data_IF_284944713404
#
_entry.id   IF_284944713404
#
_cell.length_a   1.000
_cell.length_b   1.000
_cell.length_c   1.000
_cell.angle_alpha   90.00
_cell.angle_beta   90.00
_cell.angle_gamma   90.00
#
_symmetry.space_group_name_H-M   'P 1'
#
loop_
_entity.id
_entity.type
_entity.pdbx_description
1 polymer ?
#
# COMPACT_ATOMS: atom_id res chain seq x y z
N UNK A 1 -2.06 27.96 -60.94
CA UNK A 1 -2.25 28.22 -59.80
C UNK A 1 -2.58 26.99 -59.15
N UNK A 2 -1.45 26.19 -58.62
CA UNK A 2 -1.62 24.64 -58.26
C UNK A 2 -1.98 24.65 -56.28
N UNK A 3 -3.03 24.95 -55.96
CA UNK A 3 -2.96 24.81 -54.63
C UNK A 3 -2.64 23.73 -53.71
N UNK A 4 -1.70 23.67 -53.32
CA UNK A 4 -0.49 22.73 -52.35
C UNK A 4 -1.98 22.47 -51.04
N UNK A 5 -2.08 21.47 -50.48
CA UNK A 5 -3.36 21.28 -49.12
C UNK A 5 -2.03 20.97 -48.53
N UNK A 6 -1.75 21.98 -47.56
CA UNK A 6 -0.84 21.63 -46.72
C UNK A 6 -1.98 20.79 -45.27
N UNK A 7 -1.77 19.36 -45.32
CA UNK A 7 -2.11 18.57 -44.18
C UNK A 7 -1.32 18.60 -43.53
N UNK A 8 -1.17 19.51 -42.19
CA UNK A 8 -0.73 19.17 -40.76
C UNK A 8 -1.08 17.57 -40.30
N UNK A 9 -0.22 16.72 -40.84
CA UNK A 9 0.03 15.25 -39.51
C UNK A 9 0.04 15.52 -38.59
N UNK A 10 -0.29 16.06 -37.57
CA UNK A 10 -0.41 16.18 -36.18
C UNK A 10 -0.09 14.36 -35.76
N UNK A 11 1.15 14.14 -35.91
CA UNK A 11 1.76 12.87 -35.20
C UNK A 11 1.57 12.99 -33.58
N UNK A 12 0.11 12.84 -33.33
CA UNK A 12 -0.36 12.59 -31.61
C UNK A 12 0.17 11.22 -31.45
N UNK A 13 1.62 11.47 -30.66
CA UNK A 13 2.50 10.26 -30.14
C UNK A 13 1.61 9.67 -29.00
N UNK A 14 0.80 8.87 -28.89
CA UNK A 14 0.25 7.92 -27.60
C UNK A 14 1.22 7.48 -26.64
N UNK A 15 1.86 8.56 -25.84
CA UNK A 15 2.78 7.69 -24.92
C UNK A 15 1.71 6.94 -23.66
N UNK A 16 1.87 5.58 -24.36
CA UNK A 16 1.22 4.88 -22.82
C UNK A 16 2.13 4.96 -21.81
N UNK A 17 1.44 5.63 -20.83
CA UNK A 17 2.26 5.33 -19.72
C UNK A 17 2.04 4.40 -19.03
N UNK A 18 3.28 3.67 -18.72
CA UNK A 18 2.83 2.26 -17.96
C UNK A 18 3.30 2.48 -16.52
N UNK A 19 2.39 2.11 -15.81
CA UNK A 19 2.50 2.64 -14.28
C UNK A 19 3.56 1.71 -13.68
N UNK A 20 4.58 2.22 -12.87
CA UNK A 20 5.67 1.56 -12.03
C UNK A 20 5.71 1.04 -10.85
N UNK A 21 5.47 -0.08 -10.81
CA UNK A 21 5.36 -0.74 -9.55
C UNK A 21 6.72 -0.42 -8.39
N UNK A 22 6.04 -0.42 -7.41
CA UNK A 22 7.22 -0.44 -6.32
C UNK A 22 8.36 -1.58 -6.22
N UNK A 23 9.60 -1.98 -6.61
CA UNK A 23 10.10 -2.65 -5.93
C UNK A 23 10.78 -3.02 -4.76
N UNK A 24 10.59 -4.11 -4.13
CA UNK A 24 10.60 -5.10 -2.75
C UNK A 24 12.28 -3.37 -1.67
N UNK A 25 13.38 -3.22 -2.61
CA UNK A 25 14.02 -2.63 -2.17
C UNK A 25 13.87 -1.24 -2.10
N UNK A 26 13.01 -0.83 -2.80
CA UNK A 26 12.07 0.65 -2.77
C UNK A 26 11.60 0.72 -1.14
N UNK A 27 10.35 -0.50 -1.29
CA UNK A 27 9.28 -0.79 0.41
C UNK A 27 10.25 -0.63 1.01
N UNK A 28 11.34 -1.66 1.08
CA UNK A 28 12.09 -1.59 2.39
C UNK A 28 12.72 0.28 2.52
N UNK A 29 13.32 0.85 1.59
CA UNK A 29 14.13 2.04 2.29
C UNK A 29 12.82 3.10 2.60
N UNK A 30 11.52 2.50 2.06
CA UNK A 30 10.19 3.75 2.70
C UNK A 30 9.86 3.19 3.77
N UNK A 31 9.94 2.08 4.28
CA UNK A 31 9.75 2.06 5.46
C UNK A 31 9.96 1.14 6.42
N UNK A 32 11.23 0.87 6.37
CA UNK A 32 12.14 0.82 7.26
C UNK A 32 12.16 1.22 8.67
N UNK A 33 12.57 2.40 8.76
CA UNK A 33 12.11 3.48 10.17
C UNK A 33 10.75 3.05 10.48
N UNK A 34 10.25 3.03 10.45
CA UNK A 34 8.53 3.02 11.12
C UNK A 34 9.05 1.32 11.44
N UNK A 35 9.62 0.43 10.69
CA UNK A 35 9.45 -1.16 11.22
C UNK A 35 10.41 -0.70 12.82
N UNK A 36 11.65 -0.44 12.33
CA UNK A 36 12.89 -0.02 13.19
C UNK A 36 12.19 0.94 14.63
N UNK A 37 11.70 1.96 14.87
CA UNK A 37 10.59 2.51 15.75
C UNK A 37 10.05 1.66 16.63
N UNK A 38 8.99 0.67 16.00
CA UNK A 38 7.93 -0.22 16.32
C UNK A 38 8.94 -1.48 17.03
N UNK A 39 9.63 -1.72 16.35
CA UNK A 39 10.87 -2.91 17.11
C UNK A 39 11.31 -2.54 18.53
N UNK A 40 11.62 -1.03 18.15
CA UNK A 40 12.05 -0.61 19.88
C UNK A 40 11.22 -0.24 20.71
N UNK A 41 10.31 0.05 20.59
CA UNK A 41 9.33 0.45 20.90
C UNK A 41 8.26 -1.06 21.60
N UNK A 42 7.99 -2.37 20.81
CA UNK A 42 7.23 -3.36 21.02
C UNK A 42 7.95 -4.35 21.06
N UNK A 43 9.21 -4.28 20.35
CA UNK A 43 10.07 -5.18 20.53
C UNK A 43 9.51 -6.84 19.16
N UNK A 44 8.94 -6.17 18.04
CA UNK A 44 8.93 -7.08 17.22
C UNK A 44 9.97 -6.98 16.09
N UNK A 45 11.36 -7.96 15.87
CA UNK A 45 11.89 -7.38 14.99
C UNK A 45 11.91 -6.96 13.69
N UNK A 46 12.38 -5.37 13.35
CA UNK A 46 11.84 -4.64 12.12
C UNK A 46 12.04 -5.47 11.05
N UNK A 47 13.57 -6.99 10.84
CA UNK A 47 13.57 -7.16 9.74
C UNK A 47 11.69 -8.11 9.36
N UNK A 48 11.44 -8.66 10.45
CA UNK A 48 10.00 -9.47 10.48
C UNK A 48 8.80 -8.72 10.17
N UNK A 49 8.57 -7.60 10.22
CA UNK A 49 7.96 -6.41 9.88
C UNK A 49 7.98 -6.46 8.92
N UNK A 50 9.20 -5.81 8.44
CA UNK A 50 9.16 -6.00 6.76
C UNK A 50 8.66 -6.11 6.04
N UNK A 51 9.18 -7.85 6.12
CA UNK A 51 9.10 -9.19 5.77
C UNK A 51 7.81 -9.16 5.33
N UNK A 52 6.80 -9.42 6.29
CA UNK A 52 4.72 -9.55 6.24
C UNK A 52 4.81 -8.36 5.70
N UNK A 53 5.16 -7.15 5.81
CA UNK A 53 4.75 -6.39 4.95
C UNK A 53 5.02 -6.06 3.46
N UNK A 54 6.10 -6.76 3.13
CA UNK A 54 6.25 -7.02 1.40
C UNK A 54 5.70 -7.77 1.24
N UNK A 55 4.99 -8.92 1.74
CA UNK A 55 4.52 -9.81 1.71
C UNK A 55 2.82 -9.61 1.13
N UNK A 56 2.84 -8.97 2.22
CA UNK A 56 0.90 -9.22 2.47
C UNK A 56 0.23 -7.65 1.63
N UNK A 57 1.35 -6.69 0.91
CA UNK A 57 1.32 -5.68 -0.21
C UNK A 57 1.91 -5.82 -1.57
N UNK A 58 2.43 -6.95 -1.63
CA UNK A 58 3.16 -6.93 -2.83
C UNK A 58 3.82 -5.95 -3.15
N UNK A 59 4.85 -5.59 -2.17
CA UNK A 59 6.00 -4.86 -1.79
C UNK A 59 5.23 -3.10 -2.41
N UNK A 60 3.93 -2.87 -1.71
CA UNK A 60 3.38 -1.89 -1.98
C UNK A 60 2.66 -1.67 -2.77
N UNK A 61 2.20 -2.60 -3.60
CA UNK A 61 1.15 -2.79 -5.04
C UNK A 61 0.04 -3.09 -4.76
N UNK A 62 -0.47 -3.55 -3.58
CA UNK A 62 -1.76 -4.12 -3.58
C UNK A 62 -2.64 -3.37 -3.70
N UNK A 63 -4.02 -3.73 -4.05
CA UNK A 63 -5.07 -2.75 -4.01
C UNK A 63 -5.55 -2.15 -2.94
N UNK A 64 -5.37 -3.16 -1.52
CA UNK A 64 -5.84 -3.22 -0.33
C UNK A 64 -4.94 -1.96 -0.06
N UNK A 65 -3.78 -2.17 0.36
CA UNK A 65 -2.46 -0.73 0.63
C UNK A 65 -2.74 0.23 0.08
N UNK A 66 -2.76 0.45 -1.29
CA UNK A 66 -3.03 1.44 -2.00
C UNK A 66 -4.53 2.05 -2.02
N UNK A 67 -5.47 1.58 -1.57
CA UNK A 67 -6.84 2.33 -0.71
C UNK A 67 -6.48 2.58 0.50
N UNK A 68 -6.32 2.09 1.41
CA UNK A 68 -6.31 1.97 3.20
C UNK A 68 -5.40 2.30 3.59
N UNK A 69 -3.99 2.31 3.39
CA UNK A 69 -2.44 2.42 3.64
C UNK A 69 -2.18 1.26 5.08
N UNK A 70 -3.18 0.06 4.71
CA UNK A 70 -3.18 -1.11 5.73
C UNK A 70 -2.54 -2.50 5.23
N UNK A 71 -1.13 -2.35 5.48
CA UNK A 71 0.05 -2.77 5.30
C UNK A 71 0.15 -4.28 5.88
N UNK A 72 -0.53 -4.66 6.86
CA UNK A 72 -1.13 -6.07 7.16
C UNK A 72 -2.43 -6.49 7.49
N UNK A 73 -2.92 -6.77 6.74
CA UNK A 73 -4.52 -6.81 6.09
C UNK A 73 -5.04 -6.99 7.06
N UNK A 74 -5.48 -6.19 8.42
CA UNK A 74 -5.86 -6.06 9.54
C UNK A 74 -7.34 -5.87 9.42
N UNK A 75 -8.17 -6.80 9.48
CA UNK A 75 -9.65 -6.79 9.33
C UNK A 75 -10.46 -6.15 10.52
N UNK A 76 -11.49 -5.31 9.83
CA UNK A 76 -12.23 -4.47 11.09
C UNK A 76 -13.04 -5.58 12.23
N UNK A 77 -12.77 -5.15 13.49
CA UNK A 77 -13.14 -5.81 14.50
C UNK A 77 -14.02 -4.26 15.23
N UNK A 78 -15.07 -5.16 16.51
CA UNK A 78 -16.10 -4.65 16.87
C UNK A 78 -15.17 -3.50 17.76
N UNK A 79 -13.85 -3.13 18.21
CA UNK A 79 -12.90 -2.45 18.79
C UNK A 79 -12.47 -1.22 17.75
N UNK A 80 -13.00 -1.22 16.47
CA UNK A 80 -12.73 -0.49 15.63
C UNK A 80 -13.48 0.29 14.92
N UNK A 81 -13.13 1.46 15.17
CA UNK A 81 -14.66 2.55 15.15
C UNK A 81 -14.43 3.63 14.22
N UNK A 82 -12.72 3.69 13.49
CA UNK A 82 -12.26 4.56 12.25
C UNK A 82 -12.89 4.03 11.27
N UNK A 83 -12.07 4.48 9.67
CA UNK A 83 -12.76 3.72 8.25
C UNK A 83 -12.26 2.63 8.19
N UNK A 84 -12.87 1.80 7.38
CA UNK A 84 -12.76 0.86 6.84
C UNK A 84 -12.99 0.69 5.02
N UNK A 85 -12.21 0.01 4.71
CA UNK A 85 -12.71 -0.69 3.16
C UNK A 85 -13.22 -2.05 2.63
N UNK A 86 -13.91 -2.29 1.99
CA UNK A 86 -14.25 -3.91 1.77
C UNK A 86 -13.04 -3.80 0.68
N UNK A 87 -13.03 -5.14 0.77
CA UNK A 87 -12.20 -6.09 -0.20
C UNK A 87 -12.34 -7.71 0.13
N UNK A 88 -12.22 -8.32 -1.29
CA UNK A 88 -12.47 -9.65 -0.91
C UNK A 88 -11.09 -10.55 -0.96
N UNK A 89 -11.12 -11.58 0.09
CA UNK A 89 -9.51 -11.73 0.72
C UNK A 89 -9.83 -13.38 1.07
N UNK A 90 -10.77 -13.07 2.22
CA UNK A 90 -11.18 -15.34 2.50
C UNK A 90 -12.63 -15.40 2.35
N UNK A 91 -13.30 -14.15 2.31
CA UNK A 91 -14.66 -14.19 1.88
C UNK A 91 -15.39 -12.73 1.24
N UNK A 92 -16.42 -12.82 0.38
CA UNK A 92 -16.71 -11.46 -0.24
C UNK A 92 -17.15 -10.25 0.60
N UNK A 93 -17.00 -9.00 0.00
CA UNK A 93 -16.97 -7.90 0.99
C UNK A 93 -16.34 -7.73 2.80
N UNK A 94 -15.36 -8.07 2.90
CA UNK A 94 -14.53 -8.03 4.38
C UNK A 94 -14.35 -6.50 4.63
N UNK A 95 -14.42 -6.52 5.50
CA UNK A 95 -13.76 -4.78 6.04
C UNK A 95 -12.33 -4.68 6.96
N UNK A 96 -11.33 -4.31 5.94
CA UNK A 96 -10.56 -4.12 6.35
C UNK A 96 -9.80 -2.79 6.94
N UNK A 97 -9.27 -2.25 8.20
CA UNK A 97 -9.02 -1.24 8.67
C UNK A 97 -8.46 0.04 7.47
N UNK A 98 -8.70 0.92 7.80
CA UNK A 98 -7.97 2.25 7.12
C UNK A 98 -7.20 2.97 7.92
N UNK A 99 -6.18 3.62 6.93
CA UNK A 99 -5.05 4.09 7.94
C UNK A 99 -5.16 5.84 7.39
N UNK A 100 -4.32 6.90 8.29
CA UNK A 100 -4.42 7.47 8.00
C UNK A 100 -2.78 8.06 7.43
N UNK A 101 -2.07 6.87 7.55
CA UNK A 101 -0.45 7.01 6.62
C UNK A 101 -0.38 5.36 6.95
N UNK A 102 0.85 5.24 6.22
CA UNK A 102 1.69 3.79 7.28
C UNK A 102 2.04 3.58 8.06
N UNK A 103 2.66 4.68 8.59
CA UNK A 103 2.53 4.59 10.38
C UNK A 103 1.97 4.25 11.13
N UNK A 104 0.70 4.55 10.83
CA UNK A 104 -1.01 3.70 11.20
C UNK A 104 -0.77 2.35 11.24
N UNK A 105 -0.61 2.18 10.09
CA UNK A 105 -0.89 0.74 10.67
C UNK A 105 0.50 0.34 10.67
N UNK A 106 1.52 0.41 10.86
CA UNK A 106 2.84 -0.44 11.71
C UNK A 106 2.86 -0.40 12.81
N UNK A 107 2.06 0.95 13.59
CA UNK A 107 1.66 1.20 14.62
C UNK A 107 0.62 -0.07 14.90
N UNK A 108 -0.44 -0.25 14.69
CA UNK A 108 -1.52 -1.13 14.87
C UNK A 108 -1.21 -2.33 14.90
N UNK A 109 -0.17 -3.07 13.99
CA UNK A 109 -0.07 -4.30 13.59
C UNK A 109 0.99 -4.73 14.85
N UNK A 110 1.80 -3.69 15.78
CA UNK A 110 2.30 -4.16 16.81
C UNK A 110 1.35 -4.31 17.91
N UNK A 111 0.50 -3.51 17.99
CA UNK A 111 -0.57 -3.58 19.06
C UNK A 111 -1.25 -4.81 18.98
N UNK A 112 -1.81 -5.34 17.65
CA UNK A 112 -2.19 -6.20 17.31
C UNK A 112 -1.61 -7.31 18.01
N UNK A 113 -0.46 -8.03 17.51
CA UNK A 113 0.49 -8.83 18.41
C UNK A 113 0.94 -8.75 19.47
N UNK A 114 0.47 -7.80 19.77
CA UNK A 114 0.52 -7.45 21.85
C UNK A 114 -0.72 -7.97 22.76
N UNK A 115 -1.77 -8.28 21.77
CA UNK A 115 -3.17 -8.71 22.28
C UNK A 115 -3.80 -6.38 23.27
N UNK A 116 -2.80 -5.48 22.38
CA UNK A 116 -3.90 -4.35 23.05
C UNK A 116 -4.23 -3.71 22.04
#
# INVERSE_FOLDING_TARGET
MKKVSLSFISVYCFFCAFSQKITKEQYVQTYKDFAIREMKRMGVPASIKLAQGILETENGNSELVKKSNNHFGIKCKSSWTAGGVNHDDDALGECFRTYKDAEGSYRDHSNYLRGN
#
